data_IF_816965846543
#
_entry.id   IF_816965846543
#
_cell.length_a   1.000
_cell.length_b   1.000
_cell.length_c   1.000
_cell.angle_alpha   90.00
_cell.angle_beta   90.00
_cell.angle_gamma   90.00
#
_symmetry.space_group_name_H-M   'P 1'
#
loop_
_entity.id
_entity.type
_entity.pdbx_description
1 polymer ?
#
# COMPACT_ATOMS: atom_id res chain seq x y z
N UNK A 1 -13.89 2.51 -22.99
CA UNK A 1 -13.31 2.63 -24.04
C UNK A 1 -13.19 2.28 -25.31
N UNK A 2 -12.51 3.09 -26.54
CA UNK A 2 -13.07 2.79 -27.91
C UNK A 2 -12.19 1.53 -28.32
N UNK A 3 -12.81 1.09 -29.09
CA UNK A 3 -11.90 0.02 -30.08
C UNK A 3 -11.61 0.97 -31.57
N UNK A 4 -10.36 0.83 -31.90
CA UNK A 4 -9.97 1.89 -33.10
C UNK A 4 -10.91 1.32 -34.34
N UNK A 5 -10.78 2.19 -35.04
CA UNK A 5 -11.23 1.49 -36.55
C UNK A 5 -9.83 0.67 -37.12
N UNK A 6 -9.98 0.20 -38.83
CA UNK A 6 -8.99 0.27 -39.31
C UNK A 6 -8.76 1.75 -40.23
N UNK A 7 -7.42 1.36 -40.70
CA UNK A 7 -7.44 2.73 -41.90
C UNK A 7 -7.11 1.90 -43.47
N UNK A 8 -7.40 2.26 -44.19
CA UNK A 8 -7.24 1.96 -45.38
C UNK A 8 -5.62 1.53 -45.73
N UNK A 9 -4.95 0.51 -45.83
CA UNK A 9 -3.74 0.75 -46.40
C UNK A 9 -3.29 -0.64 -46.80
N UNK A 10 -3.59 -0.94 -47.71
CA UNK A 10 -3.96 -2.13 -48.70
C UNK A 10 -2.21 -2.75 -48.70
N UNK A 11 -1.91 -4.13 -48.02
CA UNK A 11 -0.63 -5.04 -47.80
C UNK A 11 -1.61 -6.15 -48.42
N UNK A 12 -0.57 -6.91 -48.94
CA UNK A 12 -0.52 -8.31 -48.42
C UNK A 12 -0.08 -9.33 -47.58
N UNK A 13 -0.91 -9.92 -46.79
CA UNK A 13 -0.35 -10.50 -45.81
C UNK A 13 -0.93 -11.38 -44.91
N UNK A 14 -0.99 -11.84 -43.27
CA UNK A 14 -1.10 -12.55 -42.69
C UNK A 14 -1.97 -11.68 -41.56
N UNK A 15 -3.43 -12.00 -41.53
CA UNK A 15 -4.25 -11.27 -40.83
C UNK A 15 -3.48 -11.69 -39.09
N UNK A 16 -3.72 -10.53 -38.52
CA UNK A 16 -2.67 -10.47 -37.08
C UNK A 16 -3.95 -11.54 -36.01
N UNK A 17 -4.86 -11.37 -36.35
CA UNK A 17 -5.72 -12.01 -35.43
C UNK A 17 -5.96 -13.57 -35.95
N UNK A 18 -6.68 -13.67 -36.87
CA UNK A 18 -7.20 -14.85 -37.74
C UNK A 18 -6.29 -15.75 -38.60
N UNK A 19 -5.06 -15.30 -38.59
CA UNK A 19 -4.06 -15.50 -39.55
C UNK A 19 -3.82 -16.06 -40.36
N UNK A 20 -5.10 -16.05 -41.36
CA UNK A 20 -5.07 -16.10 -42.71
C UNK A 20 -4.46 -15.05 -43.71
N UNK A 21 -4.28 -15.53 -45.03
CA UNK A 21 -3.84 -14.83 -45.47
C UNK A 21 -5.10 -13.60 -45.97
N UNK A 22 -4.18 -12.72 -46.91
CA UNK A 22 -5.04 -11.56 -47.11
C UNK A 22 -4.65 -10.81 -48.25
N UNK A 23 -5.01 -10.06 -49.63
CA UNK A 23 -4.48 -9.59 -50.51
C UNK A 23 -5.01 -8.03 -50.07
N UNK A 24 -5.53 -7.74 -49.06
CA UNK A 24 -6.06 -6.26 -48.82
C UNK A 24 -6.07 -6.38 -47.11
N UNK A 25 -5.05 -6.59 -46.29
CA UNK A 25 -4.72 -6.02 -44.83
C UNK A 25 -5.45 -4.71 -44.60
N UNK A 26 -5.69 -4.02 -43.57
CA UNK A 26 -6.01 -2.79 -43.07
C UNK A 26 -5.28 -2.45 -41.95
N UNK A 27 -4.24 -1.67 -41.65
CA UNK A 27 -3.73 -1.00 -40.57
C UNK A 27 -4.92 -0.57 -39.25
N UNK A 28 -4.60 -0.61 -38.02
CA UNK A 28 -5.16 -0.05 -36.90
C UNK A 28 -4.90 1.10 -37.10
N UNK A 29 -5.91 2.05 -36.79
CA UNK A 29 -5.95 3.55 -36.88
C UNK A 29 -4.76 4.20 -35.98
N UNK A 30 -4.90 3.62 -35.11
CA UNK A 30 -4.08 4.26 -34.10
C UNK A 30 -2.72 4.26 -34.02
N UNK A 31 -2.21 2.79 -33.78
CA UNK A 31 -1.01 2.33 -33.89
C UNK A 31 -0.27 2.26 -35.55
N UNK A 32 -0.93 2.34 -35.99
CA UNK A 32 -0.90 1.91 -37.42
C UNK A 32 0.61 0.24 -37.34
N UNK A 33 0.67 -0.88 -36.24
CA UNK A 33 1.62 -1.07 -36.24
C UNK A 33 0.77 -2.75 -36.32
N UNK A 34 -0.03 -3.19 -36.74
CA UNK A 34 -1.09 -4.42 -36.47
C UNK A 34 -2.24 -4.31 -37.88
N UNK A 35 -2.23 -5.34 -38.14
CA UNK A 35 -3.19 -5.50 -39.57
C UNK A 35 -3.91 -6.37 -39.88
N UNK A 36 -5.59 -6.40 -40.08
CA UNK A 36 -6.31 -6.85 -40.41
C UNK A 36 -7.36 -7.46 -41.26
N UNK A 37 -7.88 -8.17 -41.34
CA UNK A 37 -8.74 -8.45 -43.01
C UNK A 37 -9.74 -7.47 -42.62
N UNK A 38 -10.22 -7.28 -41.09
CA UNK A 38 -11.59 -6.62 -41.09
C UNK A 38 -11.80 -6.39 -39.46
N UNK A 39 -12.66 -5.06 -39.64
CA UNK A 39 -12.69 -4.50 -37.95
C UNK A 39 -13.53 -5.55 -37.25
N UNK A 40 -14.04 -6.56 -37.33
CA UNK A 40 -14.44 -7.46 -36.44
C UNK A 40 -13.00 -8.60 -36.23
N UNK A 41 -12.07 -8.70 -36.87
CA UNK A 41 -10.85 -9.05 -36.56
C UNK A 41 -10.05 -8.42 -35.38
N UNK A 42 -9.96 -7.35 -35.72
CA UNK A 42 -9.48 -5.92 -34.86
C UNK A 42 -10.72 -6.09 -33.48
N UNK A 43 -11.69 -6.21 -33.38
CA UNK A 43 -12.75 -5.81 -32.26
C UNK A 43 -12.08 -7.29 -31.71
N UNK A 44 -12.22 -8.75 -31.80
CA UNK A 44 -11.56 -9.78 -31.54
C UNK A 44 -10.30 -9.85 -30.92
N UNK A 45 -9.12 -8.93 -31.45
CA UNK A 45 -7.66 -8.79 -30.99
C UNK A 45 -7.49 -7.72 -29.80
N UNK A 46 -9.04 -6.75 -30.27
CA UNK A 46 -8.42 -5.97 -29.37
C UNK A 46 -7.62 -6.41 -27.30
N UNK A 47 -8.57 -7.22 -27.04
CA UNK A 47 -8.11 -7.82 -25.94
C UNK A 47 -6.39 -7.53 -25.44
N UNK A 48 -5.26 -8.63 -26.53
CA UNK A 48 -4.52 -8.23 -26.59
C UNK A 48 -3.56 -7.45 -27.31
N UNK A 49 -4.75 -6.74 -27.99
CA UNK A 49 -3.58 -5.95 -29.60
C UNK A 49 -3.55 -4.39 -28.37
N UNK A 50 -4.45 -4.00 -27.89
CA UNK A 50 -4.49 -2.74 -26.97
C UNK A 50 -3.11 -2.82 -26.19
N UNK A 51 -2.94 -3.80 -25.08
CA UNK A 51 -1.57 -4.07 -24.78
C UNK A 51 -0.51 -3.45 -24.75
N UNK A 52 -0.35 -2.83 -26.63
CA UNK A 52 0.73 -2.60 -27.40
C UNK A 52 0.34 -1.95 -28.08
N UNK A 53 -0.65 -0.99 -28.70
CA UNK A 53 -1.30 -0.20 -29.12
C UNK A 53 -1.83 1.22 -28.19
N UNK A 54 -1.67 1.13 -27.13
CA UNK A 54 -2.30 2.48 -25.75
C UNK A 54 -0.97 3.07 -25.55
N UNK A 55 -0.89 4.29 -25.21
CA UNK A 55 -0.15 4.65 -24.88
C UNK A 55 -0.03 3.71 -23.03
N UNK A 56 1.50 3.88 -22.72
CA UNK A 56 1.08 3.11 -21.24
C UNK A 56 0.35 3.88 -20.09
N UNK A 57 0.09 5.76 -20.29
CA UNK A 57 -0.57 5.73 -19.29
C UNK A 57 -1.81 5.42 -19.44
N UNK A 58 -2.58 4.85 -20.51
CA UNK A 58 -3.88 4.64 -20.73
C UNK A 58 -4.30 3.31 -20.48
N UNK A 59 -3.28 2.60 -19.99
CA UNK A 59 -3.21 1.13 -19.85
C UNK A 59 -3.98 1.26 -18.23
N UNK A 60 -4.98 0.18 -17.68
CA UNK A 60 -5.05 -0.25 -16.84
C UNK A 60 -3.93 -1.19 -15.76
N UNK A 61 -4.02 -1.51 -14.33
CA UNK A 61 -3.16 -1.97 -13.75
C UNK A 61 -3.50 -3.71 -13.99
N UNK A 62 -4.61 -3.58 -14.15
CA UNK A 62 -4.62 -5.20 -14.84
C UNK A 62 -3.91 -5.57 -16.41
N UNK A 63 -4.02 -4.64 -17.51
CA UNK A 63 -3.84 -4.89 -18.16
C UNK A 63 -1.86 -4.55 -18.94
N UNK A 64 -1.52 -4.00 -17.20
CA UNK A 64 0.05 -4.14 -16.83
C UNK A 64 0.71 -5.17 -16.07
N UNK A 65 -0.50 -5.49 -15.53
CA UNK A 65 -0.31 -7.03 -15.13
C UNK A 65 -0.58 -8.40 -16.40
N UNK A 66 -1.01 -8.09 -17.41
CA UNK A 66 -1.52 -9.13 -18.28
C UNK A 66 0.15 -8.75 -19.11
N UNK A 67 0.72 -7.75 -19.03
CA UNK A 67 1.87 -7.76 -19.96
C UNK A 67 2.72 -8.27 -19.33
N UNK A 68 2.82 -8.29 -17.94
CA UNK A 68 4.10 -9.05 -17.09
C UNK A 68 4.01 -10.42 -17.24
N UNK A 69 2.64 -10.88 -17.00
CA UNK A 69 1.87 -12.37 -17.23
C UNK A 69 2.67 -13.04 -18.90
N UNK A 70 2.42 -11.92 -20.05
CA UNK A 70 2.67 -12.38 -21.04
C UNK A 70 4.30 -12.57 -21.54
N UNK A 71 4.61 -11.45 -21.36
CA UNK A 71 6.62 -11.96 -20.69
C UNK A 71 7.29 -12.77 -19.86
N UNK A 72 6.35 -13.41 -18.61
CA UNK A 72 6.82 -14.11 -17.99
C UNK A 72 7.74 -13.30 -16.54
N UNK A 73 7.74 -12.22 -16.72
CA UNK A 73 8.40 -10.91 -15.88
C UNK A 73 7.86 -10.32 -14.53
N UNK A 74 8.26 -10.96 -13.36
CA UNK A 74 7.26 -10.51 -12.34
C UNK A 74 6.61 -8.69 -12.67
N UNK A 75 5.45 -8.42 -11.72
CA UNK A 75 4.97 -6.84 -12.26
C UNK A 75 6.15 -5.80 -11.36
N UNK A 76 6.49 -4.75 -11.81
CA UNK A 76 7.58 -3.82 -11.17
C UNK A 76 6.92 -2.60 -11.02
N UNK A 77 5.34 -2.08 -11.68
CA UNK A 77 4.34 -1.07 -11.07
C UNK A 77 4.08 -0.95 -9.75
N UNK A 78 4.46 0.32 -9.48
CA UNK A 78 4.10 0.46 -7.72
C UNK A 78 2.44 0.30 -7.61
N UNK A 79 1.55 0.58 -8.60
CA UNK A 79 -0.17 0.50 -8.88
C UNK A 79 -0.82 -1.09 -8.72
N UNK A 80 0.00 -1.84 -9.72
CA UNK A 80 0.09 -3.06 -9.94
C UNK A 80 0.35 -3.71 -8.45
N UNK A 81 1.44 -3.52 -8.08
CA UNK A 81 1.82 -4.12 -6.62
C UNK A 81 1.00 -3.58 -5.96
N UNK A 82 0.41 -2.75 -5.76
CA UNK A 82 -0.78 -2.41 -4.64
C UNK A 82 -2.10 -3.46 -5.28
N UNK A 83 -2.46 -3.22 -5.87
CA UNK A 83 -3.58 -3.45 -6.51
C UNK A 83 -4.32 -5.27 -6.32
N UNK A 84 -2.88 -5.78 -7.03
CA UNK A 84 -2.89 -7.30 -6.77
C UNK A 84 -2.74 -7.86 -6.04
N UNK A 85 -2.20 -6.90 -4.84
CA UNK A 85 -1.63 -7.67 -3.57
C UNK A 85 -0.51 -8.44 -3.35
N UNK A 86 0.82 -8.00 -4.16
CA UNK A 86 1.36 -7.81 -3.91
C UNK A 86 2.81 -7.25 -2.73
N UNK A 87 1.89 -6.18 -2.68
CA UNK A 87 3.00 -5.51 -1.68
C UNK A 87 2.31 -6.04 -0.70
N UNK A 88 1.22 -6.82 -0.31
CA UNK A 88 0.18 -7.37 0.84
C UNK A 88 1.13 -8.98 1.55
N UNK A 89 1.87 -9.07 0.12
CA UNK A 89 2.22 -10.13 0.34
C UNK A 89 4.08 -10.11 1.09
N UNK A 90 4.49 -11.06 2.45
CA UNK A 90 5.29 -10.64 2.79
C UNK A 90 6.36 -11.76 2.56
N UNK A 91 5.75 -12.89 2.10
CA UNK A 91 6.88 -13.91 1.79
C UNK A 91 6.91 -13.67 -0.08
N UNK A 92 8.29 -14.18 0.21
CA UNK A 92 8.43 -14.10 -1.94
C UNK A 92 8.31 -14.70 -2.32
N UNK A 93 8.17 -16.42 -2.04
CA UNK A 93 7.24 -17.69 -2.79
C UNK A 93 5.46 -17.23 -2.89
N UNK A 94 4.82 -16.05 -1.86
CA UNK A 94 3.57 -15.65 -1.89
C UNK A 94 3.65 -15.16 -3.18
N UNK A 95 4.61 -14.01 -3.27
CA UNK A 95 4.21 -12.92 -4.95
C UNK A 95 4.43 -14.07 -5.25
N UNK A 96 5.34 -14.96 -5.89
CA UNK A 96 5.30 -16.23 -6.98
C UNK A 96 4.06 -16.27 -7.25
N UNK A 97 3.43 -17.42 -6.20
CA UNK A 97 2.18 -17.69 -6.31
C UNK A 97 1.15 -16.59 -7.16
N UNK A 98 1.05 -15.61 -6.00
CA UNK A 98 -0.68 -14.14 -6.93
C UNK A 98 0.07 -13.90 -7.93
N UNK A 99 1.44 -14.01 -8.91
CA UNK A 99 2.16 -13.74 -10.04
C UNK A 99 1.46 -14.80 -10.82
N UNK A 100 1.52 -16.47 -10.67
CA UNK A 100 1.38 -17.45 -11.28
C UNK A 100 -0.19 -17.56 -11.37
N UNK A 101 -0.89 -17.38 -10.68
CA UNK A 101 -2.66 -17.18 -10.45
C UNK A 101 -3.13 -16.13 -12.20
N UNK A 102 -2.58 -15.06 -11.72
CA UNK A 102 -3.03 -14.37 -12.90
C UNK A 102 -1.71 -14.50 -14.12
N UNK A 103 -1.14 -15.02 -14.16
CA UNK A 103 -0.39 -15.57 -15.37
C UNK A 103 -1.26 -16.60 -16.05
N UNK A 104 -1.37 -17.41 -15.28
CA UNK A 104 -2.49 -18.79 -15.67
C UNK A 104 -4.12 -18.14 -16.11
N UNK A 105 -4.41 -17.25 -15.18
CA UNK A 105 -5.70 -16.58 -15.70
C UNK A 105 -5.65 -15.74 -17.68
N UNK A 106 -4.19 -15.13 -17.40
CA UNK A 106 -4.68 -14.54 -18.73
C UNK A 106 -3.80 -15.10 -19.84
N UNK A 107 -2.80 -16.26 -19.77
CA UNK A 107 -2.30 -17.11 -20.99
C UNK A 107 -3.24 -18.18 -20.99
N UNK A 108 -3.74 -18.77 -20.07
CA UNK A 108 -4.75 -20.03 -20.36
C UNK A 108 -5.94 -19.95 -20.36
N UNK A 109 -6.83 -18.97 -19.46
CA UNK A 109 -7.86 -18.53 -19.29
C UNK A 109 -7.79 -17.91 -20.25
N UNK A 110 -7.41 -17.21 -20.98
CA UNK A 110 -7.36 -16.21 -21.93
C UNK A 110 -8.33 -14.86 -21.55
N UNK A 111 -8.45 -14.17 -20.57
CA UNK A 111 -9.74 -13.72 -20.05
C UNK A 111 -9.24 -11.81 -20.05
N UNK A 112 -10.30 -11.66 -20.59
CA UNK A 112 -9.58 -9.94 -20.98
C UNK A 112 -9.25 -8.93 -19.71
N UNK A 113 -8.69 -8.46 -19.63
CA UNK A 113 -7.69 -8.00 -18.15
C UNK A 113 -8.69 -6.92 -18.35
N UNK A 114 -9.30 -5.99 -19.11
CA UNK A 114 -10.47 -5.32 -18.64
C UNK A 114 -11.84 -5.95 -17.74
N UNK A 115 -12.01 -6.93 -17.66
CA UNK A 115 -12.97 -7.71 -17.05
C UNK A 115 -11.68 -8.27 -15.47
N UNK A 116 -10.71 -8.33 -15.41
CA UNK A 116 -10.15 -8.39 -14.13
C UNK A 116 -10.46 -6.95 -13.64
N UNK A 117 -10.00 -6.14 -14.37
CA UNK A 117 -9.74 -4.30 -13.72
C UNK A 117 -11.46 -3.92 -13.03
N UNK A 118 -12.25 -4.43 -13.93
CA UNK A 118 -13.75 -4.47 -13.31
C UNK A 118 -13.55 -5.31 -11.93
N UNK A 119 -13.44 -6.21 -11.83
CA UNK A 119 -13.47 -7.23 -10.50
C UNK A 119 -12.93 -6.24 -9.51
N UNK A 120 -11.77 -6.27 -10.01
CA UNK A 120 -10.91 -5.49 -9.21
C UNK A 120 -11.63 -3.72 -8.39
N UNK A 121 -12.50 -2.99 -9.51
CA UNK A 121 -12.98 -2.15 -9.08
C UNK A 121 -14.20 -2.63 -8.34
N UNK A 122 -14.82 -3.59 -8.28
CA UNK A 122 -15.79 -4.05 -7.10
C UNK A 122 -16.00 -4.91 -6.44
N UNK A 123 -14.54 -5.14 -5.87
CA UNK A 123 -13.90 -5.24 -4.68
C UNK A 123 -14.11 -6.73 -4.88
N UNK A 124 -14.25 -7.26 -5.72
CA UNK A 124 -14.70 -9.35 -6.13
C UNK A 124 -13.56 -10.13 -7.21
N UNK A 125 -12.58 -9.48 -6.48
CA UNK A 125 -11.09 -10.12 -7.61
C UNK A 125 -10.84 -11.64 -6.90
N UNK A 126 -11.75 -11.92 -5.69
CA UNK A 126 -11.61 -13.13 -5.05
C UNK A 126 -12.62 -14.12 -5.82
N UNK A 127 -13.81 -13.44 -5.85
CA UNK A 127 -14.95 -14.25 -6.95
C UNK A 127 -14.18 -14.43 -8.01
N UNK A 128 -13.53 -13.45 -8.99
CA UNK A 128 -12.82 -13.56 -10.13
C UNK A 128 -12.07 -14.54 -10.37
N UNK A 129 -11.10 -15.03 -9.17
CA UNK A 129 -10.11 -15.80 -9.58
C UNK A 129 -11.06 -17.67 -8.99
N UNK A 130 -11.94 -17.55 -7.78
CA UNK A 130 -12.54 -18.68 -8.07
C UNK A 130 -13.40 -19.27 -8.98
N UNK A 131 -13.94 -18.20 -9.62
CA UNK A 131 -15.13 -18.61 -10.57
C UNK A 131 -14.05 -18.94 -11.75
N UNK A 132 -13.03 -19.08 -12.14
CA UNK A 132 -12.03 -19.22 -13.36
C UNK A 132 -11.47 -21.00 -12.90
N UNK A 133 -11.10 -20.65 -11.39
CA UNK A 133 -10.58 -21.96 -11.50
C UNK A 133 -11.42 -22.86 -10.59
N UNK A 134 -12.49 -23.00 -10.47
CA UNK A 134 -13.60 -24.09 -9.84
C UNK A 134 -13.95 -24.22 -11.36
N UNK A 135 -13.71 -23.75 -12.60
CA UNK A 135 -14.48 -24.53 -13.69
C UNK A 135 -13.20 -25.26 -14.47
N UNK A 136 -12.25 -25.02 -13.23
CA UNK A 136 -11.15 -26.57 -14.30
C UNK A 136 -10.97 -27.62 -13.11
N UNK A 137 -10.62 -28.78 -13.85
CA UNK A 137 -11.14 -30.40 -12.64
C UNK A 137 -9.95 -30.03 -11.74
N UNK A 138 -10.71 -30.50 -10.50
CA UNK A 138 -9.88 -30.39 -9.12
C UNK A 138 -8.12 -30.72 -9.32
N UNK A 139 -7.81 -31.66 -10.12
CA UNK A 139 -6.79 -32.36 -10.00
C UNK A 139 -5.87 -31.71 -11.13
N UNK A 140 -6.59 -30.85 -11.62
CA UNK A 140 -5.68 -29.59 -12.85
C UNK A 140 -5.60 -28.18 -11.92
N UNK A 141 -6.40 -28.11 -11.23
CA UNK A 141 -5.85 -26.30 -10.42
C UNK A 141 -4.69 -26.54 -9.69
N UNK A 142 -4.07 -27.16 -9.29
CA UNK A 142 -2.46 -26.59 -8.95
C UNK A 142 -2.51 -26.15 -7.78
N UNK A 143 -0.92 -26.24 -6.98
CA UNK A 143 -0.91 -25.56 -6.10
C UNK A 143 -1.23 -24.28 -5.63
N UNK A 144 -0.92 -23.58 -6.80
CA UNK A 144 -1.08 -22.14 -6.74
C UNK A 144 -2.60 -21.90 -5.87
N UNK A 145 -3.78 -22.45 -6.80
CA UNK A 145 -4.81 -22.44 -6.51
C UNK A 145 -5.72 -22.78 -4.94
N UNK A 146 -4.89 -23.96 -4.06
CA UNK A 146 -4.34 -24.56 -2.93
C UNK A 146 -4.05 -23.36 -1.92
N UNK A 147 -2.95 -22.63 -2.62
CA UNK A 147 -2.54 -21.50 -1.48
C UNK A 147 -3.45 -20.51 -1.60
N UNK A 148 -3.69 -20.26 -2.73
CA UNK A 148 -4.92 -18.48 -2.81
C UNK A 148 -6.25 -18.90 -1.95
N UNK A 149 -6.72 -20.25 -1.78
CA UNK A 149 -7.81 -20.27 -0.81
C UNK A 149 -7.36 -19.95 0.35
N UNK A 150 -6.40 -20.00 0.79
CA UNK A 150 -5.56 -19.75 2.17
C UNK A 150 -5.58 -18.45 2.54
N UNK A 151 -4.90 -17.98 1.51
CA UNK A 151 -4.37 -16.35 0.64
C UNK A 151 -5.49 -15.41 0.29
N UNK A 152 -6.60 -15.35 0.59
CA UNK A 152 -7.80 -14.64 0.10
C UNK A 152 -7.86 -13.47 0.12
N UNK A 153 -6.96 -12.93 1.87
CA UNK A 153 -6.71 -11.77 2.21
C UNK A 153 -6.13 -10.92 1.65
N UNK A 154 -4.95 -11.51 0.52
CA UNK A 154 -4.04 -10.67 0.18
C UNK A 154 -4.66 -9.97 -1.04
N UNK A 155 -6.32 -10.45 -1.36
CA UNK A 155 -6.62 -9.55 -2.89
C UNK A 155 -8.01 -8.64 -2.56
N UNK A 156 -8.91 -9.28 -1.23
CA UNK A 156 -9.49 -8.48 -1.04
C UNK A 156 -9.83 -6.71 -0.70
N UNK A 157 -10.51 -6.21 -0.60
CA UNK A 157 -10.43 -4.63 -0.91
C UNK A 157 -9.96 -3.84 0.58
N UNK A 158 -9.04 -3.00 0.68
CA UNK A 158 -8.83 -2.56 1.38
C UNK A 158 -9.80 -1.55 2.47
N UNK A 159 -10.07 -1.59 3.55
CA UNK A 159 -11.46 -1.75 4.67
C UNK A 159 -11.07 0.28 4.51
N UNK A 160 -10.30 0.78 4.24
CA UNK A 160 -10.26 2.10 4.31
C UNK A 160 -9.88 2.23 2.59
N UNK A 161 -10.96 2.83 1.63
CA UNK A 161 -10.12 3.62 0.25
C UNK A 161 -9.08 4.81 0.65
N UNK A 162 -8.26 4.21 0.32
CA UNK A 162 -6.44 4.40 0.65
C UNK A 162 -6.95 5.94 -0.40
N UNK A 163 -7.25 7.14 0.45
CA UNK A 163 -7.21 8.50 -0.25
C UNK A 163 -5.83 9.25 -0.47
N UNK A 164 -5.06 8.35 0.33
CA UNK A 164 -3.37 8.50 0.44
C UNK A 164 -3.13 8.59 -0.77
N UNK A 165 -3.88 8.29 -2.11
CA UNK A 165 -2.53 8.58 -3.36
C UNK A 165 -3.30 9.77 -3.79
N UNK A 166 -2.83 10.21 -2.49
CA UNK A 166 -2.42 11.69 -2.70
C UNK A 166 -1.46 12.31 -3.99
N UNK A 167 -1.64 12.57 -4.89
CA UNK A 167 -0.66 13.88 -5.37
C UNK A 167 -0.23 14.58 -4.68
N UNK A 168 0.94 14.66 -4.40
CA UNK A 168 1.30 15.85 -3.48
C UNK A 168 1.79 16.61 -5.19
N UNK A 169 0.90 17.33 -5.63
CA UNK A 169 1.68 18.23 -6.82
C UNK A 169 2.26 19.11 -6.66
N UNK A 170 2.38 19.96 -7.55
CA UNK A 170 3.42 21.32 -7.51
C UNK A 170 2.71 22.27 -6.78
N UNK A 171 1.49 22.46 -7.37
CA UNK A 171 0.32 23.42 -6.40
C UNK A 171 0.67 23.43 -4.72
N UNK A 172 0.55 21.90 -4.10
CA UNK A 172 0.72 21.42 -2.48
C UNK A 172 1.93 22.20 -1.83
N UNK A 173 3.40 21.52 -3.01
CA UNK A 173 4.36 21.81 -2.57
C UNK A 173 4.72 23.82 -2.89
N UNK A 174 3.90 24.52 -3.47
CA UNK A 174 4.11 25.46 -3.67
C UNK A 174 3.46 26.47 -2.48
N UNK A 175 2.10 26.09 -1.79
CA UNK A 175 1.47 26.26 -1.01
C UNK A 175 2.16 26.28 0.52
N UNK A 176 2.50 24.96 0.44
CA UNK A 176 3.51 24.73 1.83
C UNK A 176 4.95 25.39 1.95
N UNK A 177 5.74 25.79 0.49
CA UNK A 177 6.65 26.60 0.70
C UNK A 177 6.40 28.02 1.17
N UNK A 178 5.83 28.50 0.53
CA UNK A 178 4.84 29.79 1.04
C UNK A 178 4.46 29.84 2.07
N UNK A 179 3.99 28.80 2.67
CA UNK A 179 3.30 28.91 4.07
C UNK A 179 4.29 28.93 5.27
N UNK A 180 5.75 28.21 4.70
CA UNK A 180 6.35 28.02 5.85
C UNK A 180 7.97 29.37 5.42
N UNK A 181 7.44 30.22 4.91
CA UNK A 181 8.18 31.42 4.92
C UNK A 181 9.13 31.55 3.62
N UNK A 182 8.64 31.01 2.50
CA UNK A 182 9.23 30.54 1.05
C UNK A 182 8.82 31.34 0.54
N UNK A 183 9.46 31.88 -1.05
CA UNK A 183 9.01 33.19 -1.73
C UNK A 183 7.94 32.34 -2.33
N UNK A 184 6.81 33.40 -2.90
CA UNK A 184 5.35 32.86 -3.77
C UNK A 184 6.36 32.63 -5.36
N UNK A 185 6.70 33.64 -5.22
CA UNK A 185 7.84 33.86 -6.64
C UNK A 185 8.70 32.06 -7.03
N UNK A 186 8.74 31.09 -6.52
CA UNK A 186 9.83 30.13 -6.24
C UNK A 186 8.90 29.49 -7.07
N UNK A 187 9.70 28.93 -8.09
CA UNK A 187 8.74 27.50 -9.30
C UNK A 187 9.02 25.97 -8.44
N UNK A 188 8.11 25.60 -8.43
CA UNK A 188 8.57 23.71 -8.26
C UNK A 188 9.95 23.68 -7.80
N UNK A 189 10.57 23.56 -9.37
CA UNK A 189 12.00 23.42 -9.84
C UNK A 189 13.04 23.89 -8.72
N UNK A 190 12.68 24.86 -8.85
CA UNK A 190 13.48 26.06 -7.71
C UNK A 190 13.74 25.14 -6.04
N UNK A 191 12.12 25.35 -5.83
CA UNK A 191 11.55 24.46 -4.52
C UNK A 191 12.32 22.92 -4.14
N UNK A 192 12.00 22.19 -5.27
CA UNK A 192 12.73 21.35 -5.10
C UNK A 192 14.29 21.15 -5.16
N UNK A 193 14.61 22.07 -5.45
CA UNK A 193 16.94 22.09 -5.64
C UNK A 193 17.02 22.78 -4.24
N UNK A 194 16.29 23.31 -4.00
CA UNK A 194 16.39 23.85 -2.37
C UNK A 194 16.03 23.18 -1.58
N UNK A 195 15.11 23.05 -1.45
CA UNK A 195 14.63 21.38 -0.28
C UNK A 195 16.16 20.15 -0.65
N UNK A 196 16.88 19.97 -1.66
CA UNK A 196 17.54 19.19 -1.86
C UNK A 196 18.69 18.41 -0.89
N UNK A 197 19.24 19.71 -0.28
CA UNK A 197 20.07 19.65 0.59
C UNK A 197 19.52 19.69 2.07
N UNK A 198 18.47 19.36 2.45
CA UNK A 198 17.69 19.53 3.71
C UNK A 198 17.99 17.77 4.45
N UNK A 199 17.88 17.88 5.67
CA UNK A 199 17.89 16.29 6.69
C UNK A 199 16.98 15.93 6.19
N UNK A 200 16.91 14.86 6.20
CA UNK A 200 15.37 13.75 6.14
C UNK A 200 14.55 14.25 7.34
N UNK A 201 15.03 14.37 8.13
CA UNK A 201 13.99 15.35 9.75
C UNK A 201 13.10 16.32 8.90
N UNK A 202 14.26 17.31 7.94
CA UNK A 202 13.65 18.34 7.65
C UNK A 202 12.08 18.49 6.34
N UNK A 203 12.79 16.84 5.38
CA UNK A 203 11.65 16.61 4.52
C UNK A 203 10.54 15.95 5.59
N UNK A 204 10.40 15.45 6.51
CA UNK A 204 9.37 14.98 7.16
C UNK A 204 8.77 15.60 7.60
N UNK A 205 9.03 16.47 8.62
CA UNK A 205 8.45 17.58 8.53
C UNK A 205 7.83 18.98 7.48
N UNK A 206 8.32 19.15 6.85
CA UNK A 206 7.63 19.78 5.49
C UNK A 206 6.56 18.97 4.84
N UNK A 207 6.64 17.88 4.55
CA UNK A 207 5.86 16.80 3.82
C UNK A 207 4.69 16.50 5.15
N UNK A 208 4.89 16.45 6.12
CA UNK A 208 3.79 16.42 7.32
C UNK A 208 3.03 17.57 7.08
N UNK A 209 3.59 19.32 7.38
CA UNK A 209 2.40 20.35 7.21
C UNK A 209 2.32 20.18 5.99
N UNK A 210 2.45 20.29 4.76
CA UNK A 210 1.73 19.83 3.46
C UNK A 210 0.64 18.93 3.46
N UNK A 211 0.37 17.65 4.08
CA UNK A 211 -0.50 17.31 4.11
C UNK A 211 -1.57 17.68 5.26
N UNK A 212 -1.01 18.57 6.30
CA UNK A 212 -1.51 19.10 7.54
C UNK A 212 -2.76 20.35 6.77
N UNK A 213 -1.96 20.61 5.68
CA UNK A 213 -2.81 22.41 4.90
C UNK A 213 -4.17 21.66 4.27
N UNK A 214 -3.81 20.06 4.04
CA UNK A 214 -4.76 19.14 2.75
C UNK A 214 -6.23 19.50 3.37
N UNK A 215 -7.65 19.87 3.17
CA UNK A 215 -8.67 20.27 3.54
C UNK A 215 -9.08 18.61 3.31
N UNK A 216 -9.61 18.34 4.43
CA UNK A 216 -10.32 17.01 4.85
C UNK A 216 -9.31 15.26 4.45
N UNK A 217 -7.77 16.01 4.54
CA UNK A 217 -6.65 14.89 4.80
C UNK A 217 -7.01 14.07 6.26
N UNK A 218 -6.60 13.00 6.26
CA UNK A 218 -6.49 12.01 7.37
C UNK A 218 -5.38 11.33 6.86
N UNK A 219 -4.34 11.15 8.02
CA UNK A 219 -3.25 10.04 8.06
C UNK A 219 -3.90 8.67 7.99
N UNK A 220 -3.53 7.74 7.00
CA UNK A 220 -3.53 6.05 7.40
C UNK A 220 -2.57 5.50 8.08
N UNK A 221 -2.63 4.47 8.81
CA UNK A 221 -1.28 3.74 9.30
C UNK A 221 -0.65 2.80 8.63
N UNK A 222 -0.83 3.11 6.87
CA UNK A 222 -0.30 3.12 6.20
C UNK A 222 1.20 4.26 5.44
N UNK A 223 1.15 5.36 6.28
CA UNK A 223 2.08 6.47 6.46
C UNK A 223 2.87 6.44 7.56
N UNK A 224 4.11 6.70 7.36
CA UNK A 224 5.19 7.02 8.28
C UNK A 224 4.46 8.05 9.30
N UNK A 225 4.39 9.61 8.54
CA UNK A 225 3.53 10.24 9.48
C UNK A 225 2.93 10.13 10.20
N UNK A 226 1.86 9.07 10.35
CA UNK A 226 1.04 8.33 11.24
C UNK A 226 1.61 7.95 12.71
N UNK A 227 2.58 7.38 12.17
CA UNK A 227 3.92 6.94 13.40
C UNK A 227 4.21 8.02 13.89
N UNK A 228 5.47 9.31 13.12
CA UNK A 228 6.37 9.89 13.15
C UNK A 228 5.77 11.31 13.73
N UNK A 229 4.38 11.35 13.65
CA UNK A 229 3.62 12.43 14.63
C UNK A 229 2.87 12.36 15.39
N UNK A 230 2.55 11.36 16.01
CA UNK A 230 2.38 10.23 17.44
C UNK A 230 0.90 10.31 16.77
N UNK A 231 0.13 9.98 16.04
CA UNK A 231 -1.04 9.47 15.49
C UNK A 231 -1.25 7.86 15.80
N UNK A 232 -0.07 7.46 15.93
CA UNK A 232 -0.05 5.94 16.40
C UNK A 232 -0.73 5.64 17.83
N UNK A 233 -0.46 6.46 18.32
CA UNK A 233 -1.07 6.54 20.17
C UNK A 233 -2.70 6.86 20.20
N UNK A 234 -3.51 7.50 19.32
CA UNK A 234 -4.66 8.15 19.42
C UNK A 234 -5.21 6.77 19.33
N UNK A 235 -6.45 6.51 20.47
CA UNK A 235 -7.45 5.62 20.58
C UNK A 235 -8.59 5.57 19.85
N UNK A 236 -8.79 6.38 19.15
CA UNK A 236 -10.32 6.75 18.51
C UNK A 236 -10.09 8.24 17.61
N UNK A 237 -10.46 7.68 16.37
CA UNK A 237 -10.81 9.37 15.53
C UNK A 237 -11.10 10.69 15.98
N UNK A 238 -11.70 10.65 16.84
CA UNK A 238 -12.06 11.76 17.67
C UNK A 238 -10.78 12.31 18.34
N UNK A 239 -10.34 11.69 19.04
CA UNK A 239 -8.75 11.94 19.66
C UNK A 239 -7.93 12.45 18.47
N UNK A 240 -7.59 11.61 17.04
CA UNK A 240 -6.96 11.38 15.74
C UNK A 240 -7.22 13.43 15.44
N UNK A 241 -8.53 13.89 15.24
CA UNK A 241 -9.01 14.67 14.97
C UNK A 241 -8.59 15.74 16.05
N UNK A 242 -8.64 15.76 17.50
CA UNK A 242 -8.31 16.71 18.41
C UNK A 242 -6.43 16.89 17.87
N UNK A 243 -5.62 16.10 17.83
CA UNK A 243 -4.44 15.88 17.72
C UNK A 243 -4.17 16.86 16.56
N UNK A 244 -4.77 16.31 15.38
CA UNK A 244 -4.79 16.97 13.87
C UNK A 244 -5.22 18.72 14.15
N UNK A 245 -6.31 18.75 14.93
CA UNK A 245 -6.49 20.03 15.31
C UNK A 245 -5.68 21.10 15.96
N UNK A 246 -4.70 20.42 17.16
CA UNK A 246 -3.46 21.16 17.20
C UNK A 246 -2.20 21.05 16.89
N UNK A 247 -1.90 20.24 15.85
CA UNK A 247 -1.14 20.58 14.94
C UNK A 247 -1.04 21.83 13.97
N UNK A 248 -2.11 21.74 13.74
CA UNK A 248 -2.35 22.73 12.51
C UNK A 248 -2.65 24.69 13.72
N UNK A 249 -3.39 24.28 14.11
CA UNK A 249 -3.13 25.76 15.63
C UNK A 249 -1.41 25.72 15.60
N UNK A 250 -1.08 24.53 16.06
CA UNK A 250 0.56 25.09 16.56
C UNK A 250 1.37 25.53 15.41
N UNK A 251 1.42 25.22 14.04
CA UNK A 251 2.24 25.60 13.11
C UNK A 251 1.42 26.86 12.56
N UNK A 252 0.65 27.30 12.35
CA UNK A 252 0.64 28.22 12.15
C UNK A 252 0.77 29.84 13.29
N UNK A 253 1.23 29.17 14.56
CA UNK A 253 1.72 30.27 15.80
C UNK A 253 3.26 30.10 15.70
N UNK A 254 3.70 29.18 15.38
CA UNK A 254 5.13 28.69 15.48
C UNK A 254 6.39 29.18 13.83
N UNK A 255 7.44 29.33 13.67
CA UNK A 255 8.65 29.19 12.45
C UNK A 255 8.22 27.76 11.85
N UNK A 256 8.58 27.58 10.79
CA UNK A 256 9.12 26.10 10.42
C UNK A 256 10.16 25.53 11.19
N UNK A 257 11.24 26.27 11.27
CA UNK A 257 12.67 25.42 12.20
C UNK A 257 12.10 25.56 13.13
N UNK A 258 11.36 26.12 14.21
CA UNK A 258 11.03 26.21 15.42
C UNK A 258 10.02 24.82 15.79
N UNK A 259 9.14 24.30 14.73
CA UNK A 259 8.81 22.90 14.88
C UNK A 259 9.62 21.80 14.29
N UNK A 260 10.83 21.93 13.47
CA UNK A 260 11.63 21.19 12.87
C UNK A 260 12.54 21.06 14.26
N UNK A 261 12.74 21.95 14.64
CA UNK A 261 13.95 22.17 15.91
C UNK A 261 13.40 21.02 16.98
N UNK A 262 11.92 21.39 17.39
CA UNK A 262 11.46 20.74 18.19
C UNK A 262 11.19 19.37 17.77
N UNK A 263 11.05 19.19 17.00
CA UNK A 263 10.99 17.20 16.40
C UNK A 263 12.10 16.77 16.35
N UNK A 264 13.07 17.32 15.69
CA UNK A 264 14.61 16.64 16.31
C UNK A 264 14.67 16.69 17.46
N UNK A 265 14.40 17.54 18.17
CA UNK A 265 14.89 17.52 19.73
C UNK A 265 13.73 16.45 20.68
N UNK A 266 12.83 15.88 20.10
CA UNK A 266 11.64 15.12 20.81
C UNK A 266 11.13 15.91 21.89
N UNK A 267 10.88 17.37 21.37
CA UNK A 267 9.98 18.57 22.50
C UNK A 267 9.24 18.80 21.47
N UNK A 268 8.39 18.37 20.87
CA UNK A 268 7.36 18.80 20.36
C UNK A 268 6.02 19.08 21.52
N UNK A 269 6.37 18.04 22.44
CA UNK A 269 5.07 18.02 24.09
C UNK A 269 5.45 18.88 24.23
N UNK A 270 6.53 19.89 24.52
CA UNK A 270 7.11 21.08 25.18
C UNK A 270 6.54 22.13 24.59
N UNK A 271 6.51 22.11 22.96
CA UNK A 271 6.30 23.18 21.98
C UNK A 271 4.69 23.27 22.54
N UNK A 272 3.69 22.20 21.81
CA UNK A 272 2.66 22.48 22.17
C UNK A 272 2.27 23.24 23.65
N UNK A 273 2.98 22.43 25.15
CA UNK A 273 2.56 23.40 26.47
C UNK A 273 2.38 24.67 26.36
N UNK A 274 3.73 25.37 25.45
CA UNK A 274 4.64 26.39 25.38
C UNK A 274 3.69 27.32 24.73
N UNK A 275 2.28 26.67 23.66
CA UNK A 275 1.56 27.22 22.78
C UNK A 275 -0.17 27.28 23.36
N UNK A 276 0.01 26.85 24.57
CA UNK A 276 -1.49 26.78 25.37
C UNK A 276 -2.66 25.19 25.01
N UNK A 277 -1.40 24.43 23.82
CA UNK A 277 -1.81 23.21 23.36
C UNK A 277 -1.42 22.16 24.17
N UNK A 278 -1.48 21.68 25.22
CA UNK A 278 -0.62 20.52 26.53
C UNK A 278 -1.16 19.56 25.41
N UNK A 279 -0.60 18.02 25.37
CA UNK A 279 -1.23 16.91 24.83
C UNK A 279 -1.33 15.81 26.53
N UNK A 280 -2.03 15.38 26.15
CA UNK A 280 -2.55 14.79 27.53
C UNK A 280 -2.40 13.27 27.18
N UNK A 281 -2.32 12.90 25.73
CA UNK A 281 -2.60 11.42 25.65
C UNK A 281 -1.01 10.86 26.08
N UNK A 282 -0.54 9.83 27.41
CA UNK A 282 0.47 9.15 27.32
C UNK A 282 1.08 8.62 26.31
N UNK A 283 0.32 8.23 25.30
CA UNK A 283 0.56 7.16 24.37
C UNK A 283 1.41 7.76 23.28
N UNK A 284 0.48 9.17 22.82
CA UNK A 284 1.33 10.50 22.22
C UNK A 284 2.54 11.12 22.94
N UNK A 285 2.01 11.07 24.01
CA UNK A 285 3.83 11.79 24.67
C UNK A 285 4.61 10.68 24.49
N UNK A 286 4.58 9.35 24.68
CA UNK A 286 5.98 8.42 24.53
C UNK A 286 5.84 8.09 23.66
N UNK A 287 5.22 8.66 22.34
CA UNK A 287 5.51 8.50 20.87
C UNK A 287 6.73 9.86 20.62
N UNK A 288 6.29 10.52 20.59
CA UNK A 288 6.81 12.14 20.52
C UNK A 288 7.93 12.51 21.46
N UNK A 289 8.27 12.16 23.00
CA UNK A 289 9.09 12.16 23.49
C UNK A 289 9.97 11.36 22.90
N UNK A 290 9.88 10.60 22.11
CA UNK A 290 11.81 9.69 21.72
C UNK A 290 11.30 10.32 20.56
N UNK A 291 10.67 9.77 19.86
CA UNK A 291 10.86 10.22 17.97
C UNK A 291 11.70 11.67 17.52
N UNK A 292 12.41 11.72 16.76
CA UNK A 292 13.13 10.45 15.68
C UNK A 292 13.86 9.74 16.02
N UNK A 293 14.34 10.28 17.58
CA UNK A 293 15.47 9.23 17.61
C UNK A 293 15.66 7.54 18.59
N UNK A 294 14.48 7.28 18.85
CA UNK A 294 14.05 6.16 19.34
C UNK A 294 12.48 5.74 19.31
N UNK A 295 12.44 4.44 18.81
CA UNK A 295 10.80 4.46 18.85
C UNK A 295 10.75 2.79 19.45
N UNK A 296 9.83 2.97 20.11
CA UNK A 296 9.63 1.23 20.85
C UNK A 296 8.95 0.64 19.88
N UNK A 297 9.59 -0.50 19.83
CA UNK A 297 8.94 -1.58 18.45
C UNK A 297 7.66 -2.03 18.35
N UNK A 298 6.82 -1.32 19.93
CA UNK A 298 5.28 -1.75 19.62
C UNK A 298 4.54 -0.78 19.28
N UNK A 299 5.09 0.03 18.60
CA UNK A 299 4.39 1.12 17.97
C UNK A 299 4.48 1.18 16.23
N UNK A 300 5.89 0.44 15.71
CA UNK A 300 5.90 -0.48 14.79
C UNK A 300 5.20 -1.61 14.29
N UNK A 301 4.91 -2.53 15.77
CA UNK A 301 4.18 -3.43 15.54
C UNK A 301 2.14 -3.27 15.03
N UNK A 302 1.96 -1.72 15.95
CA UNK A 302 0.35 -1.17 15.73
C UNK A 302 0.22 -0.70 14.18
N UNK A 303 1.36 0.01 13.88
CA UNK A 303 1.66 0.33 12.29
C UNK A 303 1.10 -0.64 11.50
N UNK A 304 2.14 -1.81 11.90
CA UNK A 304 1.78 -3.09 10.51
C UNK A 304 0.50 -4.08 10.56
N UNK A 305 0.05 -3.93 12.08
CA UNK A 305 -1.27 -4.85 12.43
C UNK A 305 -2.41 -3.64 11.57
N UNK A 306 -2.03 -2.63 11.91
CA UNK A 306 -2.80 -1.75 11.80
C UNK A 306 -3.76 -0.73 9.51
N UNK A 307 -2.11 -0.87 9.73
CA UNK A 307 -2.15 -0.38 8.01
C UNK A 307 -1.80 -2.14 6.97
N UNK A 308 -2.69 -1.75 5.97
CA UNK A 308 -2.92 -2.04 4.74
C UNK A 308 -2.09 -3.08 3.68
N UNK A 309 -0.66 -1.87 3.89
CA UNK A 309 0.64 -1.82 2.52
C UNK A 309 1.82 -1.89 3.52
N UNK A 310 1.83 -2.12 4.91
CA UNK A 310 2.81 -2.00 5.87
C UNK A 310 3.30 -2.94 5.77
N UNK A 311 5.01 -3.04 5.59
CA UNK A 311 5.99 -4.11 5.52
C UNK A 311 6.81 -4.78 7.16
N UNK A 312 6.96 -6.11 7.25
CA UNK A 312 7.70 -6.35 8.42
C UNK A 312 9.10 -5.74 8.51
N UNK A 313 9.03 -5.09 9.70
CA UNK A 313 10.29 -3.92 9.78
C UNK A 313 11.33 -5.39 10.70
N UNK A 314 12.25 -4.95 10.93
CA UNK A 314 12.92 -5.74 11.88
C UNK A 314 12.37 -5.91 13.46
N UNK A 315 12.34 -4.50 13.98
CA UNK A 315 11.64 -4.81 15.34
C UNK A 315 10.32 -5.53 15.46
N UNK A 316 9.90 -5.71 14.16
CA UNK A 316 8.30 -6.46 14.59
C UNK A 316 8.57 -7.85 14.08
N UNK A 317 9.38 -8.38 13.11
CA UNK A 317 10.17 -9.92 13.16
C UNK A 317 10.29 -10.48 14.54
N UNK A 318 11.38 -9.49 14.90
CA UNK A 318 12.42 -9.75 16.30
C UNK A 318 11.67 -9.93 17.67
N UNK A 319 10.47 -9.08 17.64
CA UNK A 319 9.67 -8.95 18.82
C UNK A 319 8.50 -9.34 19.17
N UNK A 320 7.69 -9.44 18.01
CA UNK A 320 6.38 -9.92 18.22
C UNK A 320 5.99 -11.18 17.82
N UNK A 321 7.06 -11.89 17.38
CA UNK A 321 6.97 -13.49 17.02
C UNK A 321 6.49 -13.85 14.97
N UNK A 322 6.90 -12.44 14.50
CA UNK A 322 6.72 -12.81 13.00
C UNK A 322 7.84 -13.53 12.42
N UNK A 323 9.02 -13.59 12.93
CA UNK A 323 10.21 -13.97 12.21
C UNK A 323 9.87 -15.60 12.42
N UNK A 324 8.81 -15.99 13.76
CA UNK A 324 9.09 -17.48 13.45
C UNK A 324 7.81 -18.19 12.72
N UNK A 325 7.08 -17.22 11.86
CA UNK A 325 6.18 -17.23 10.71
C UNK A 325 7.08 -18.40 9.48
N UNK A 326 6.29 -19.30 9.14
CA UNK A 326 6.75 -19.83 8.35
C UNK A 326 6.22 -19.77 6.63
N UNK A 327 4.87 -19.62 6.74
CA UNK A 327 4.25 -18.91 5.76
C UNK A 327 2.97 -17.47 5.52
N UNK A 328 2.81 -17.21 4.84
CA UNK A 328 2.00 -15.99 5.07
C UNK A 328 0.49 -16.15 5.64
N UNK A 329 -0.30 -17.42 5.54
CA UNK A 329 -1.20 -17.49 6.69
C UNK A 329 -1.16 -17.48 7.76
N UNK A 330 0.20 -17.64 8.10
CA UNK A 330 0.66 -17.88 9.46
C UNK A 330 0.76 -16.23 10.46
N UNK A 331 1.57 -15.53 9.38
CA UNK A 331 2.04 -14.08 8.94
C UNK A 331 0.75 -13.21 9.53
N UNK A 332 -0.27 -13.39 8.15
CA UNK A 332 -1.64 -12.94 8.84
C UNK A 332 -2.45 -13.34 9.77
N UNK A 333 -2.77 -14.55 10.33
CA UNK A 333 -3.38 -15.05 11.35
C UNK A 333 -2.80 -14.28 12.55
N UNK A 334 -1.58 -14.30 12.89
CA UNK A 334 -0.63 -13.72 13.84
C UNK A 334 -0.99 -12.23 13.43
N UNK A 335 -0.77 -11.43 12.75
CA UNK A 335 -1.99 -10.29 12.45
C UNK A 335 -2.89 -9.74 13.28
N UNK A 336 -3.69 -10.64 13.03
CA UNK A 336 -5.18 -10.31 13.06
C UNK A 336 -5.31 -10.22 14.85
N UNK A 337 -4.27 -11.37 15.29
CA UNK A 337 -4.64 -11.88 17.01
C UNK A 337 -4.20 -10.50 17.10
N UNK A 338 -2.68 -9.51 16.86
CA UNK A 338 -2.59 -8.31 17.14
C UNK A 338 -3.72 -7.00 17.12
N UNK A 339 -3.94 -7.33 15.67
CA UNK A 339 -5.35 -6.45 15.28
C UNK A 339 -6.55 -6.14 16.41
N UNK A 340 -6.50 -7.57 16.80
CA UNK A 340 -7.89 -7.84 18.11
C UNK A 340 -7.47 -7.16 18.97
N UNK A 341 -6.42 -7.38 19.41
CA UNK A 341 -5.64 -6.76 20.51
C UNK A 341 -6.03 -5.09 20.70
N UNK A 342 -5.69 -4.27 19.54
CA UNK A 342 -5.39 -2.91 19.79
C UNK A 342 -6.82 -2.28 19.39
N UNK A 343 -7.54 -2.92 18.29
CA UNK A 343 -8.87 -2.77 18.53
C UNK A 343 -10.08 -3.09 18.98
N UNK A 344 -9.73 -4.26 19.32
CA UNK A 344 -11.57 -4.55 20.45
C UNK A 344 -11.42 -4.89 21.26
N UNK A 345 -10.12 -5.20 21.93
CA UNK A 345 -9.34 -4.87 23.65
C UNK A 345 -9.30 -4.27 24.33
N UNK A 346 -9.02 -2.91 23.37
CA UNK A 346 -8.28 -1.42 23.69
C UNK A 346 -6.72 -1.86 24.81
N UNK A 347 -6.20 -2.85 23.86
CA UNK A 347 -5.28 -3.17 24.82
C UNK A 347 -4.12 -2.04 24.59
N UNK A 348 -3.28 -1.79 25.78
CA UNK A 348 -2.08 -1.01 26.54
C UNK A 348 -0.82 -1.46 25.07
N UNK A 349 -0.79 -0.39 24.49
CA UNK A 349 0.98 -1.04 23.76
C UNK A 349 2.07 -1.22 24.95
N UNK A 350 2.10 -0.11 25.66
CA UNK A 350 2.93 0.12 26.59
C UNK A 350 3.39 -1.21 27.34
N UNK A 351 2.06 -2.23 28.02
CA UNK A 351 2.16 -2.97 28.42
C UNK A 351 2.58 -4.41 27.94
N UNK A 352 2.18 -4.17 26.58
CA UNK A 352 2.31 -5.30 25.59
C UNK A 352 3.81 -5.20 25.50
N UNK A 353 4.20 -4.44 25.14
CA UNK A 353 5.92 -4.31 24.80
C UNK A 353 6.42 -4.30 26.15
N UNK A 354 6.43 -4.08 27.40
CA UNK A 354 6.99 -4.90 28.79
C UNK A 354 6.68 -6.22 28.69
N UNK A 355 5.51 -6.86 27.92
CA UNK A 355 5.27 -8.16 28.18
C UNK A 355 6.24 -8.66 27.21
N UNK A 356 6.85 -8.59 26.19
CA UNK A 356 7.78 -8.74 25.02
C UNK A 356 9.10 -8.66 25.37
N UNK A 357 9.55 -7.70 26.38
CA UNK A 357 10.72 -7.50 27.01
C UNK A 357 11.24 -8.58 27.84
N UNK A 358 9.88 -9.24 28.89
CA UNK A 358 10.13 -9.86 29.70
C UNK A 358 9.87 -11.65 29.17
N UNK A 359 9.90 -11.19 27.73
CA UNK A 359 9.68 -12.81 27.42
C UNK A 359 8.12 -13.65 27.75
N UNK A 360 7.10 -12.67 28.34
CA UNK A 360 5.80 -13.26 28.84
C UNK A 360 4.29 -12.66 27.74
N UNK A 361 5.18 -12.84 26.43
CA UNK A 361 4.01 -12.24 25.13
C UNK A 361 2.58 -12.61 24.91
N UNK A 362 2.80 -14.34 25.13
CA UNK A 362 1.65 -15.11 25.10
C UNK A 362 0.61 -15.16 26.21
N UNK A 363 1.67 -15.32 27.64
CA UNK A 363 0.77 -15.04 28.52
C UNK A 363 0.18 -13.55 29.07
N UNK A 364 0.62 -12.46 28.70
CA UNK A 364 0.31 -11.38 28.44
C UNK A 364 -0.87 -11.50 27.74
N UNK A 365 -1.55 -11.53 26.39
CA UNK A 365 -2.16 -11.56 25.37
C UNK A 365 -3.41 -12.48 25.48
N UNK A 366 -3.15 -13.63 26.53
CA UNK A 366 -4.37 -14.52 26.74
C UNK A 366 -5.01 -13.92 27.47
N UNK A 367 -4.87 -13.00 28.68
CA UNK A 367 -5.48 -12.25 29.78
C UNK A 367 -6.07 -11.41 28.74
N UNK A 368 -5.83 -11.05 27.61
CA UNK A 368 -6.79 -9.43 27.07
C UNK A 368 -8.03 -10.39 25.75
N UNK A 369 -7.34 -11.37 25.21
CA UNK A 369 -8.47 -12.41 24.29
C UNK A 369 -8.14 -13.33 24.23
N UNK A 370 -9.13 -14.28 23.82
CA UNK A 370 -8.92 -15.79 23.58
C UNK A 370 -7.96 -16.21 22.14
N UNK A 371 -6.77 -16.75 22.43
CA UNK A 371 -5.66 -16.88 21.74
C UNK A 371 -5.80 -18.52 21.60
N UNK A 372 -5.07 -19.53 20.46
CA UNK A 372 -5.07 -20.66 20.28
C UNK A 372 -3.35 -21.05 20.65
N UNK A 373 -3.49 -21.86 21.12
CA UNK A 373 -2.32 -22.12 21.60
C UNK A 373 -0.90 -22.39 20.71
N UNK A 374 -1.60 -23.08 19.17
CA UNK A 374 -0.59 -22.74 17.88
C UNK A 374 0.34 -21.26 18.38
N UNK A 375 -0.17 -20.23 18.76
CA UNK A 375 0.99 -19.03 18.22
C UNK A 375 1.38 -19.14 19.90
N UNK A 376 1.76 -19.86 20.97
CA UNK A 376 2.59 -19.71 21.83
C UNK A 376 4.15 -20.28 21.40
N UNK A 377 4.42 -20.91 20.45
CA UNK A 377 5.51 -21.03 20.05
C UNK A 377 6.33 -20.11 18.84
N UNK A 378 5.45 -19.44 18.23
CA UNK A 378 5.46 -18.36 17.36
C UNK A 378 5.85 -17.09 18.22
N UNK A 379 5.41 -16.99 19.56
CA UNK A 379 5.71 -15.40 20.44
C UNK A 379 6.77 -15.60 21.54
N UNK A 380 8.12 -16.29 20.68
CA UNK A 380 9.13 -16.28 22.38
C UNK A 380 9.50 -15.40 21.44
N UNK A 381 10.25 -14.01 22.01
CA UNK A 381 11.33 -13.55 21.78
C UNK A 381 12.62 -14.16 22.09
N UNK A 382 13.60 -14.05 20.92
CA UNK A 382 14.54 -14.70 20.72
C UNK A 382 15.33 -14.07 22.05
N UNK A 383 15.63 -12.42 22.59
CA UNK A 383 16.56 -11.46 23.15
C UNK A 383 15.54 -11.01 24.19
N UNK A 384 15.12 -11.63 25.25
CA UNK A 384 14.39 -11.19 26.36
C UNK A 384 15.61 -10.34 27.10
N UNK A 385 15.18 -9.07 27.65
CA UNK A 385 15.66 -8.53 28.60
C UNK A 385 15.79 -8.94 30.11
N UNK A 386 16.72 -9.33 30.49
CA UNK A 386 16.69 -10.16 31.69
C UNK A 386 15.95 -9.28 33.08
#
# INVERSE_FOLDING_TARGET
>A
MRVPTLKAEEKQGKCDYCRRESQSLNSCSDCRKAWYCSNQCLESHWKTHRLYCLDPIELTTADRLALAAFTGSPPRDPDVLKDFGFLRAHVPSSRAYLFDIFRYIFNQGGIDPRVVHQFRLDGTLVHCIQTFYEAIPEASRGECYSWFLRNQHLLMPPPFNDISHEVLDDDALQHTWWFIGGSASDTPTEIKLRMQAWPEEKHRCFKFIQLLLRAGFRLSPDRPEWLQFGFCGCKSNAEETKLWAAYLKLVRTVTFDQFYHAYTKSSLPALFSAHGLPVTNNFVLDILGDTPRRTKSVWNLKQFTLGYYQQLTTPVLVDYGFGNCKDEETIYSLQQVYRKIFIEANGNPLKLHEACLRGKLFDHIRQLIRIEPKFAPLMSNIHPTE
#
